data_IF_536675941839
#
_entry.id   IF_536675941839
#
_cell.length_a   1.000
_cell.length_b   1.000
_cell.length_c   1.000
_cell.angle_alpha   90.00
_cell.angle_beta   90.00
_cell.angle_gamma   90.00
#
_symmetry.space_group_name_H-M   'P 1'
#
loop_
_entity.id
_entity.type
_entity.pdbx_description
1 polymer ?
#
# COMPACT_ATOMS: atom_id res chain seq x y z
N UNK A 1 -65.73 -0.93 47.21
CA UNK A 1 -64.33 -1.10 48.09
C UNK A 1 -63.33 -2.44 46.97
N UNK A 2 -62.03 -1.74 47.39
CA UNK A 2 -60.80 -2.41 46.89
C UNK A 2 -60.75 -1.76 45.37
N UNK A 3 -60.15 -0.87 44.42
CA UNK A 3 -59.87 -0.32 43.26
C UNK A 3 -58.11 -0.77 43.58
N UNK A 4 -57.69 -1.75 42.81
CA UNK A 4 -56.28 -2.10 43.07
C UNK A 4 -55.08 -1.55 41.98
N UNK A 5 -54.79 -0.16 42.32
CA UNK A 5 -53.49 0.31 42.27
C UNK A 5 -51.91 -0.75 42.17
N UNK A 6 -51.78 -0.73 41.31
CA UNK A 6 -50.44 -1.54 40.94
C UNK A 6 -49.38 -0.74 40.45
N UNK A 7 -48.09 -0.61 41.22
CA UNK A 7 -47.14 0.61 40.76
C UNK A 7 -46.03 0.89 39.57
N UNK A 8 -46.22 1.83 38.94
CA UNK A 8 -45.49 2.00 37.80
C UNK A 8 -43.89 1.59 37.81
N UNK A 9 -43.26 0.54 36.96
CA UNK A 9 -41.88 0.09 36.95
C UNK A 9 -41.21 1.69 36.06
N UNK A 10 -40.41 2.32 36.82
CA UNK A 10 -39.62 3.47 36.44
C UNK A 10 -38.72 2.34 35.46
N UNK A 11 -39.22 2.83 33.80
CA UNK A 11 -37.67 2.74 33.48
C UNK A 11 -36.70 3.74 33.23
N UNK A 12 -35.34 2.75 33.64
CA UNK A 12 -33.76 3.92 33.26
C UNK A 12 -34.02 3.93 32.27
N UNK A 13 -33.75 5.12 31.62
CA UNK A 13 -33.14 5.06 30.29
C UNK A 13 -31.63 5.13 30.57
N UNK A 14 -31.13 4.12 30.03
CA UNK A 14 -29.65 4.22 30.12
C UNK A 14 -29.30 5.05 28.83
N UNK A 15 -28.98 6.06 29.15
CA UNK A 15 -28.24 7.22 27.90
C UNK A 15 -26.79 6.41 27.43
N UNK A 16 -26.75 5.71 26.28
CA UNK A 16 -26.01 5.29 25.27
C UNK A 16 -25.07 6.42 25.34
N UNK A 17 -24.37 6.55 26.08
CA UNK A 17 -23.39 7.45 25.42
C UNK A 17 -22.59 7.18 24.05
N UNK A 18 -23.17 7.73 23.01
CA UNK A 18 -23.22 7.13 21.55
C UNK A 18 -21.43 7.85 22.14
N UNK A 19 -20.55 6.97 21.06
CA UNK A 19 -18.79 7.57 21.31
C UNK A 19 -18.59 8.83 20.22
N UNK A 20 -18.66 9.88 20.93
CA UNK A 20 -18.47 11.21 20.12
C UNK A 20 -17.12 11.01 19.31
N UNK A 21 -17.62 10.59 17.97
CA UNK A 21 -16.65 10.41 16.83
C UNK A 21 -15.58 11.61 17.14
N UNK A 22 -14.17 10.82 17.53
CA UNK A 22 -12.82 12.22 17.79
C UNK A 22 -13.26 12.91 16.08
N UNK A 23 -13.20 14.08 17.00
CA UNK A 23 -13.10 15.87 16.06
C UNK A 23 -11.72 15.30 14.91
N UNK A 24 -12.48 15.40 13.95
CA UNK A 24 -11.37 15.57 12.42
C UNK A 24 -10.07 15.59 12.94
N UNK A 25 -9.08 14.64 12.65
CA UNK A 25 -7.23 15.19 13.10
C UNK A 25 -7.09 16.48 12.61
N UNK A 26 -6.68 17.40 13.25
CA UNK A 26 -5.56 18.88 12.62
C UNK A 26 -5.37 18.48 11.51
N UNK A 27 -5.27 19.00 10.55
CA UNK A 27 -3.78 18.97 9.24
C UNK A 27 -2.43 19.70 10.24
N UNK A 28 -1.53 19.63 9.06
CA UNK A 28 -0.65 20.57 9.54
C UNK A 28 -1.38 21.93 9.59
N UNK A 29 -0.58 22.55 10.33
CA UNK A 29 -1.22 24.31 10.10
C UNK A 29 0.11 25.18 10.08
N UNK A 30 0.71 26.25 9.23
CA UNK A 30 1.64 27.15 9.46
C UNK A 30 1.44 27.74 10.98
N UNK A 31 0.73 28.08 11.67
CA UNK A 31 0.81 28.54 12.81
C UNK A 31 1.42 27.45 14.40
N UNK A 32 1.50 26.64 14.30
CA UNK A 32 2.42 25.68 14.52
C UNK A 32 3.67 25.54 14.04
N UNK A 33 4.32 26.16 13.33
CA UNK A 33 5.57 26.30 12.78
C UNK A 33 6.95 26.54 13.73
N UNK A 34 6.35 27.52 14.52
CA UNK A 34 7.02 27.61 16.01
C UNK A 34 7.27 26.33 16.77
N UNK A 35 6.68 25.34 16.90
CA UNK A 35 6.59 23.87 17.91
C UNK A 35 7.28 22.93 16.96
N UNK A 36 7.32 23.34 15.65
CA UNK A 36 7.99 22.61 14.56
C UNK A 36 9.10 22.69 14.31
N UNK A 37 9.63 24.21 14.51
CA UNK A 37 11.23 24.67 14.55
C UNK A 37 12.35 24.07 15.68
N UNK A 38 11.54 23.61 16.51
CA UNK A 38 12.17 23.24 17.91
C UNK A 38 12.32 21.76 17.81
N UNK A 39 11.45 21.12 17.12
CA UNK A 39 11.33 19.12 16.84
C UNK A 39 12.13 19.15 15.61
N UNK A 40 12.76 17.82 16.68
CA UNK A 40 13.78 17.18 15.22
C UNK A 40 13.06 16.44 14.27
N UNK A 41 13.62 16.47 12.85
CA UNK A 41 12.76 16.02 11.48
C UNK A 41 13.81 14.69 11.38
N UNK A 42 12.59 14.01 11.22
CA UNK A 42 13.29 12.43 10.44
C UNK A 42 12.51 12.08 9.25
N UNK A 43 13.36 11.83 8.18
CA UNK A 43 12.88 12.05 6.75
C UNK A 43 13.15 10.08 6.69
N UNK A 44 12.21 9.28 6.73
CA UNK A 44 12.30 8.25 6.97
C UNK A 44 12.33 7.62 5.71
N UNK A 45 12.68 6.78 4.79
CA UNK A 45 12.65 5.66 3.58
C UNK A 45 12.71 4.50 3.69
N UNK A 46 11.34 4.10 3.40
CA UNK A 46 10.83 3.17 3.41
C UNK A 46 11.04 1.49 2.71
N UNK A 47 11.61 2.09 1.57
CA UNK A 47 12.30 1.36 0.55
C UNK A 47 13.50 1.99 -0.38
N UNK A 48 14.76 1.31 -0.55
CA UNK A 48 15.78 2.00 -1.19
C UNK A 48 15.47 2.11 -2.63
N UNK A 49 14.82 0.30 -3.59
CA UNK A 49 14.09 0.41 -4.67
C UNK A 49 13.01 0.73 -4.80
N UNK A 50 12.31 0.80 -6.15
CA UNK A 50 11.13 0.73 -6.69
C UNK A 50 10.71 -0.36 -6.55
N UNK A 51 9.33 -0.52 -5.40
CA UNK A 51 8.42 -1.79 -4.81
C UNK A 51 7.23 -1.99 -5.98
N UNK A 52 7.17 -3.29 -6.41
CA UNK A 52 5.94 -3.49 -6.99
C UNK A 52 4.58 -3.37 -5.92
N UNK A 53 3.28 -2.82 -5.68
CA UNK A 53 2.43 -3.15 -5.25
C UNK A 53 1.87 -4.40 -5.18
N UNK A 54 1.01 -5.02 -4.24
CA UNK A 54 0.49 -6.03 -3.84
C UNK A 54 -0.85 -5.81 -3.45
N UNK A 55 -1.91 -6.39 -4.73
CA UNK A 55 -3.68 -5.82 -4.41
C UNK A 55 -3.94 -6.70 -3.33
N UNK A 56 -3.37 -6.74 -2.16
CA UNK A 56 -3.70 -7.65 -1.22
C UNK A 56 -3.62 -6.24 0.41
N UNK A 57 -5.08 -6.33 0.45
CA UNK A 57 -5.20 -6.01 2.39
C UNK A 57 -5.05 -6.94 2.86
N UNK A 58 -4.81 -6.84 4.09
CA UNK A 58 -4.74 -7.67 5.21
C UNK A 58 -5.86 -7.41 5.98
N UNK A 59 -7.07 -8.50 6.25
CA UNK A 59 -7.93 -8.42 7.27
C UNK A 59 -7.73 -9.08 8.61
N UNK A 60 -7.50 -7.77 9.66
CA UNK A 60 -7.82 -8.17 11.41
C UNK A 60 -9.11 -9.14 11.04
N UNK A 61 -9.09 -10.18 11.70
CA UNK A 61 -10.21 -11.08 12.00
C UNK A 61 -10.89 -10.66 13.47
N UNK A 62 -9.77 -9.80 14.23
CA UNK A 62 -10.47 -9.36 15.39
C UNK A 62 -11.74 -8.25 15.43
N UNK A 63 -11.57 -7.57 14.38
CA UNK A 63 -13.00 -6.56 13.89
C UNK A 63 -14.14 -7.02 14.34
N UNK A 64 -14.69 -5.63 14.80
CA UNK A 64 -16.50 -5.85 14.71
C UNK A 64 -16.59 -5.27 13.26
N UNK A 65 -17.58 -6.14 12.25
CA UNK A 65 -18.29 -6.31 11.25
C UNK A 65 -18.68 -4.46 11.12
N UNK A 66 -18.85 -3.72 12.22
CA UNK A 66 -19.85 -2.24 12.43
C UNK A 66 -18.35 -1.18 12.24
N UNK A 67 -17.59 -1.67 12.87
CA UNK A 67 -16.01 -0.93 12.29
C UNK A 67 -15.36 -0.86 10.61
N UNK A 68 -16.72 -0.71 10.02
CA UNK A 68 -16.30 -0.74 8.38
C UNK A 68 -15.88 0.51 8.07
N UNK A 69 -14.72 1.05 8.77
CA UNK A 69 -14.31 2.17 8.18
C UNK A 69 -13.39 1.55 7.21
N UNK A 70 -13.62 1.71 5.64
CA UNK A 70 -12.41 1.60 4.82
C UNK A 70 -10.95 1.78 5.34
N UNK A 71 -10.18 0.55 5.63
CA UNK A 71 -8.98 0.91 6.29
C UNK A 71 -7.86 0.87 5.27
N UNK A 72 -8.27 1.64 4.22
CA UNK A 72 -7.28 2.52 3.42
C UNK A 72 -5.90 3.14 4.23
N UNK A 73 -6.09 3.20 5.72
CA UNK A 73 -4.99 3.86 6.14
C UNK A 73 -4.56 3.59 7.50
N UNK A 74 -4.83 2.59 8.12
CA UNK A 74 -4.31 2.48 9.64
C UNK A 74 -3.05 1.11 9.68
N UNK A 75 -2.63 0.85 8.52
CA UNK A 75 -1.11 0.67 8.41
C UNK A 75 -0.20 1.52 8.72
N UNK A 76 0.64 1.77 9.67
CA UNK A 76 1.41 2.84 10.11
C UNK A 76 2.48 2.19 8.67
N UNK A 77 2.85 3.55 7.92
CA UNK A 77 3.86 3.53 6.98
C UNK A 77 5.20 2.85 7.73
N UNK A 78 5.98 2.00 6.82
CA UNK A 78 6.74 0.90 7.07
C UNK A 78 7.04 -0.44 7.74
N UNK A 79 5.52 -1.17 8.29
CA UNK A 79 5.10 -2.00 9.05
C UNK A 79 4.86 -3.11 7.44
N UNK A 80 5.79 -3.72 7.48
CA UNK A 80 5.72 -5.04 6.64
C UNK A 80 4.36 -5.77 6.89
N UNK A 81 3.58 -6.84 5.81
CA UNK A 81 2.03 -7.32 6.53
C UNK A 81 2.77 -7.98 7.29
N UNK A 82 3.95 -8.96 7.30
CA UNK A 82 4.72 -9.58 8.73
C UNK A 82 4.09 -8.75 9.84
N UNK A 83 4.40 -7.81 10.66
CA UNK A 83 4.48 -6.40 11.48
C UNK A 83 2.80 -6.79 11.72
N UNK A 84 2.17 -6.02 10.53
CA UNK A 84 0.70 -6.15 10.77
C UNK A 84 0.11 -7.45 11.59
N UNK A 85 0.20 -8.70 10.58
CA UNK A 85 -0.21 -9.79 10.80
C UNK A 85 0.37 -10.31 12.62
N UNK A 86 2.00 -10.20 13.18
CA UNK A 86 2.48 -10.21 14.11
C UNK A 86 1.26 -9.33 15.24
N UNK A 87 1.20 -8.43 14.68
CA UNK A 87 0.51 -7.24 16.08
C UNK A 87 -1.21 -7.43 15.97
N UNK A 88 -1.71 -8.46 15.09
CA UNK A 88 -2.96 -8.92 15.25
C UNK A 88 -3.25 -10.67 15.82
N UNK A 89 -2.25 -10.93 15.97
CA UNK A 89 -2.32 -12.86 16.06
C UNK A 89 -2.32 -12.60 17.49
N UNK A 90 -1.80 -12.04 18.30
CA UNK A 90 -2.49 -12.06 19.89
C UNK A 90 -3.75 -12.73 20.83
N UNK A 91 -4.42 -13.10 19.38
CA UNK A 91 -5.83 -13.57 20.06
C UNK A 91 -6.54 -15.02 18.87
N UNK A 92 -5.58 -15.99 18.87
CA UNK A 92 -5.96 -17.30 18.41
C UNK A 92 -6.71 -18.18 17.58
N UNK A 93 -6.82 -17.36 16.08
CA UNK A 93 -7.15 -17.49 15.17
C UNK A 93 -6.69 -18.25 14.00
N UNK A 94 -6.21 -19.55 14.07
CA UNK A 94 -5.06 -20.53 12.82
C UNK A 94 -5.91 -20.41 11.48
N UNK A 95 -7.34 -20.56 11.18
CA UNK A 95 -7.95 -20.03 9.76
C UNK A 95 -7.77 -19.06 8.94
N UNK A 96 -7.78 -17.89 10.28
CA UNK A 96 -7.65 -16.34 9.57
C UNK A 96 -6.42 -16.07 8.87
N UNK A 97 -5.26 -16.74 9.57
CA UNK A 97 -3.98 -16.92 9.06
C UNK A 97 -3.79 -17.34 7.79
N UNK A 98 -4.66 -18.30 7.64
CA UNK A 98 -4.61 -19.67 6.42
C UNK A 98 -4.80 -18.49 5.11
N UNK A 99 -6.71 -18.49 5.26
CA UNK A 99 -7.28 -17.20 4.75
C UNK A 99 -6.37 -15.89 4.02
N UNK A 100 -5.51 -15.52 4.77
CA UNK A 100 -4.81 -14.12 4.54
C UNK A 100 -3.48 -14.73 4.19
N UNK A 101 -2.78 -15.63 4.29
CA UNK A 101 -1.94 -16.36 3.35
C UNK A 101 -2.08 -16.94 1.93
N UNK A 102 -2.93 -17.35 1.93
CA UNK A 102 -3.70 -17.89 0.57
C UNK A 102 -4.03 -16.39 -0.40
N UNK A 103 -5.19 -15.44 0.20
CA UNK A 103 -5.23 -14.64 -0.53
C UNK A 103 -3.88 -13.88 -1.10
N UNK A 104 -2.89 -13.67 -0.10
CA UNK A 104 -2.10 -13.01 -0.29
C UNK A 104 -0.64 -13.89 -1.40
N UNK A 105 -0.92 -15.24 -1.27
CA UNK A 105 0.02 -15.51 -2.56
C UNK A 105 -0.78 -15.36 -3.99
N UNK A 106 -2.10 -15.60 -3.72
CA UNK A 106 -3.03 -15.31 -5.41
C UNK A 106 -2.45 -13.49 -5.85
N UNK A 107 -2.83 -12.76 -4.81
CA UNK A 107 -2.51 -11.21 -5.35
C UNK A 107 -0.77 -11.24 -5.42
N UNK A 108 -0.10 -12.33 -5.05
CA UNK A 108 1.50 -11.95 -5.30
C UNK A 108 1.33 -12.23 -6.84
N UNK A 109 1.20 -13.57 -6.53
CA UNK A 109 0.90 -14.36 -8.48
C UNK A 109 0.27 -14.06 -8.95
N UNK A 110 -0.59 -12.66 -8.86
CA UNK A 110 -0.97 -11.64 -10.09
C UNK A 110 -0.08 -10.63 -10.47
N UNK A 111 0.85 -10.13 -9.25
CA UNK A 111 2.19 -9.31 -10.37
C UNK A 111 3.16 -9.72 -10.19
N UNK A 112 3.77 -10.83 -9.88
CA UNK A 112 4.97 -11.25 -10.19
C UNK A 112 5.33 -11.63 -11.43
N UNK A 113 4.19 -11.89 -12.52
CA UNK A 113 5.28 -11.79 -13.86
C UNK A 113 5.59 -10.43 -14.97
N UNK A 114 4.18 -9.13 -14.49
CA UNK A 114 4.85 -7.94 -14.23
C UNK A 114 6.36 -7.54 -13.69
N UNK A 115 6.28 -7.67 -12.48
CA UNK A 115 6.98 -7.90 -11.48
C UNK A 115 8.68 -8.00 -12.10
N UNK A 116 8.43 -9.24 -12.41
CA UNK A 116 9.74 -10.77 -13.51
C UNK A 116 10.09 -9.35 -14.41
N UNK A 117 9.45 -9.04 -15.33
CA UNK A 117 9.69 -8.37 -16.21
C UNK A 117 10.92 -6.80 -16.27
N UNK A 118 9.67 -6.17 -15.06
CA UNK A 118 10.44 -5.00 -14.46
C UNK A 118 12.11 -4.96 -13.59
N UNK A 119 12.44 -6.07 -13.04
CA UNK A 119 13.47 -7.02 -12.49
C UNK A 119 14.55 -7.20 -13.61
N UNK A 120 14.14 -8.20 -15.01
CA UNK A 120 14.46 -8.58 -15.93
C UNK A 120 14.88 -7.95 -17.28
N UNK A 121 14.35 -6.06 -17.09
CA UNK A 121 14.88 -5.17 -17.64
C UNK A 121 15.83 -4.25 -17.12
N UNK A 122 16.48 -5.17 -15.74
CA UNK A 122 17.20 -3.74 -14.80
C UNK A 122 16.58 -2.44 -14.26
N UNK A 123 15.27 -2.49 -13.96
CA UNK A 123 14.54 -1.43 -13.39
C UNK A 123 14.29 -1.42 -12.36
N UNK A 124 15.17 -1.95 -11.47
CA UNK A 124 14.64 -1.92 -10.06
C UNK A 124 15.85 -0.54 -9.15
N UNK A 125 15.34 0.64 -9.78
CA UNK A 125 15.87 1.74 -9.52
C UNK A 125 16.56 1.86 -8.03
N UNK A 126 17.62 2.34 -7.59
CA UNK A 126 17.57 2.85 -5.93
C UNK A 126 17.83 4.09 -6.42
N UNK A 127 16.69 4.77 -6.35
CA UNK A 127 16.45 6.38 -6.26
C UNK A 127 16.12 6.76 -4.57
N UNK A 128 16.11 5.95 -3.73
CA UNK A 128 15.39 6.15 -2.00
C UNK A 128 16.13 7.22 -2.12
N UNK A 129 17.82 6.99 -2.10
CA UNK A 129 18.78 8.78 -1.50
C UNK A 129 18.27 9.90 -2.10
N UNK A 130 17.45 10.16 -3.48
CA UNK A 130 17.71 11.30 -4.15
C UNK A 130 15.93 12.07 -3.87
N UNK A 131 14.87 11.09 -3.24
CA UNK A 131 13.81 11.47 -3.00
C UNK A 131 13.96 12.09 -1.40
N UNK A 132 14.42 11.45 -0.23
CA UNK A 132 15.09 11.44 0.57
C UNK A 132 15.28 12.77 1.02
N UNK A 133 16.83 12.72 0.13
CA UNK A 133 17.44 14.61 -0.14
C UNK A 133 16.32 15.54 -0.66
N UNK A 134 15.20 14.81 -1.59
CA UNK A 134 14.56 16.13 -2.21
C UNK A 134 13.43 16.86 -1.11
N UNK A 135 12.93 15.21 -0.02
CA UNK A 135 11.66 15.89 1.23
C UNK A 135 12.54 16.57 2.33
N UNK A 136 13.71 16.04 2.72
CA UNK A 136 14.65 17.05 3.52
C UNK A 136 14.53 18.46 2.84
N UNK A 137 14.87 18.52 1.74
CA UNK A 137 15.09 19.80 1.43
C UNK A 137 13.64 20.87 1.20
N UNK A 138 12.60 20.16 0.98
CA UNK A 138 11.31 20.83 1.35
C UNK A 138 10.95 20.99 2.56
N UNK A 139 12.09 20.63 3.46
CA UNK A 139 11.86 21.04 4.92
C UNK A 139 12.60 22.58 5.13
N UNK A 140 13.61 22.02 4.30
CA UNK A 140 15.01 23.28 4.48
C UNK A 140 14.43 24.55 3.59
N UNK A 141 13.62 24.73 2.79
CA UNK A 141 13.17 25.64 2.27
C UNK A 141 12.33 26.31 3.26
N UNK A 142 11.16 25.95 3.73
CA UNK A 142 10.77 26.55 4.62
C UNK A 142 11.06 27.97 6.04
N UNK A 143 10.70 28.81 6.64
CA UNK A 143 11.35 29.35 7.28
C UNK A 143 11.57 29.06 8.74
N UNK A 144 11.36 28.00 9.49
CA UNK A 144 11.02 26.93 10.59
C UNK A 144 11.99 25.93 10.23
N UNK A 145 12.26 25.27 9.15
CA UNK A 145 13.24 24.15 8.59
C UNK A 145 14.46 24.60 8.25
N UNK A 146 15.12 25.79 7.98
CA UNK A 146 16.17 26.04 8.10
C UNK A 146 17.13 26.27 9.52
N UNK A 147 16.79 26.59 10.33
CA UNK A 147 17.82 25.96 12.00
C UNK A 147 16.92 24.92 12.84
N UNK A 148 16.47 23.75 12.08
CA UNK A 148 15.77 22.61 12.26
C UNK A 148 16.84 21.21 12.04
N UNK A 149 17.23 20.54 12.64
CA UNK A 149 17.88 19.47 12.70
C UNK A 149 17.16 18.64 11.96
N UNK A 150 17.56 18.14 10.82
CA UNK A 150 17.34 16.75 10.23
C UNK A 150 17.89 15.51 9.76
N UNK A 151 17.22 14.31 10.27
CA UNK A 151 18.46 13.26 9.79
C UNK A 151 17.20 12.70 9.04
N UNK A 152 18.01 11.67 7.89
CA UNK A 152 17.95 10.81 7.04
C UNK A 152 17.98 9.63 7.80
N UNK A 153 16.75 8.31 7.33
CA UNK A 153 17.12 7.06 7.88
C UNK A 153 16.56 6.60 6.18
N UNK A 154 17.32 5.33 6.63
CA UNK A 154 16.81 3.87 5.63
C UNK A 154 16.31 2.51 6.72
N UNK A 155 14.90 2.73 6.57
CA UNK A 155 14.57 1.55 7.58
C UNK A 155 15.02 0.45 6.47
N UNK A 156 15.91 -0.82 7.29
CA UNK A 156 16.45 -2.13 6.77
C UNK A 156 14.85 -3.17 6.61
N UNK A 157 15.18 -4.31 5.87
CA UNK A 157 13.74 -5.11 6.30
C UNK A 157 13.75 -5.98 7.48
N UNK A 158 12.44 -5.61 7.96
CA UNK A 158 12.01 -6.14 9.50
C UNK A 158 12.80 -5.17 10.76
N UNK A 159 13.24 -4.17 10.32
CA UNK A 159 13.23 -2.96 10.97
C UNK A 159 11.72 -2.38 11.18
N UNK A 160 11.65 -1.75 12.23
CA UNK A 160 9.81 -0.94 12.92
C UNK A 160 10.78 0.43 13.05
N UNK A 161 9.87 1.78 12.90
CA UNK A 161 10.53 2.77 12.87
C UNK A 161 11.00 3.52 14.13
N UNK A 162 10.46 2.43 15.05
CA UNK A 162 10.67 3.02 16.40
C UNK A 162 12.65 2.91 16.79
N UNK A 163 13.32 1.72 16.18
CA UNK A 163 14.44 1.50 16.79
C UNK A 163 15.21 2.56 15.96
N UNK A 164 14.75 3.54 15.03
CA UNK A 164 15.64 4.29 14.08
C UNK A 164 15.07 5.73 14.36
N UNK A 165 13.97 6.09 15.22
CA UNK A 165 13.73 7.33 15.06
C UNK A 165 13.53 7.21 16.94
N UNK A 166 14.15 8.08 17.62
CA UNK A 166 13.60 7.66 19.18
C UNK A 166 11.76 7.99 19.63
N UNK A 167 11.43 7.71 19.89
CA UNK A 167 9.64 7.59 20.41
C UNK A 167 9.63 8.57 21.68
N UNK A 168 10.49 8.56 22.22
CA UNK A 168 10.27 9.15 23.55
C UNK A 168 10.00 11.00 23.70
N UNK A 169 10.79 11.29 22.70
CA UNK A 169 10.86 12.70 23.02
C UNK A 169 10.13 13.23 21.44
N UNK A 170 9.78 14.63 21.76
CA UNK A 170 9.24 15.87 20.38
C UNK A 170 9.63 14.73 18.90
N UNK A 171 8.99 14.64 18.12
CA UNK A 171 9.46 14.23 16.34
C UNK A 171 8.40 14.59 15.10
N UNK A 172 8.95 15.31 14.31
CA UNK A 172 8.46 14.87 13.17
C UNK A 172 9.20 14.06 12.14
N UNK A 173 8.14 13.48 11.69
CA UNK A 173 8.37 12.28 10.76
C UNK A 173 8.12 12.33 9.57
N UNK A 174 8.68 12.02 8.15
CA UNK A 174 8.57 12.18 7.01
C UNK A 174 9.09 10.88 6.49
N UNK A 175 7.97 9.83 6.36
CA UNK A 175 7.93 8.51 6.23
C UNK A 175 7.51 8.46 4.53
N UNK A 176 8.79 8.32 3.44
CA UNK A 176 8.58 7.92 2.18
C UNK A 176 8.97 7.02 1.35
N UNK A 177 7.97 6.90 0.07
CA UNK A 177 8.51 5.57 -0.62
C UNK A 177 8.19 5.93 -1.99
N UNK A 178 8.72 5.21 -2.56
CA UNK A 178 7.79 5.03 -4.29
C UNK A 178 7.60 3.44 -5.14
N UNK A 179 6.47 3.21 -4.95
CA UNK A 179 6.02 2.17 -5.73
C UNK A 179 5.81 1.62 -6.92
N UNK A 180 5.57 1.12 -7.71
CA UNK A 180 4.52 0.41 -9.39
C UNK A 180 3.27 0.45 -8.07
N UNK A 181 2.28 0.79 -9.32
CA UNK A 181 0.74 0.67 -8.71
C UNK A 181 0.52 -1.22 -8.96
N UNK A 182 -0.56 -1.48 -8.11
CA UNK A 182 -0.54 -2.86 -8.64
C UNK A 182 -1.28 -3.20 -10.09
N UNK A 183 -1.66 -2.56 -10.55
CA UNK A 183 -1.38 -2.91 -12.50
C UNK A 183 -0.92 -2.15 -13.33
N UNK A 184 0.34 -1.81 -12.46
CA UNK A 184 1.82 -1.65 -13.36
C UNK A 184 1.59 -0.11 -14.14
N UNK A 185 0.23 0.41 -14.09
CA UNK A 185 0.15 1.86 -15.11
C UNK A 185 0.74 2.94 -14.27
N UNK A 186 1.31 3.48 -13.16
CA UNK A 186 1.09 4.51 -12.46
C UNK A 186 2.96 4.04 -11.64
N UNK A 187 4.01 5.09 -11.94
CA UNK A 187 4.26 5.08 -10.15
C UNK A 187 3.43 5.99 -9.08
N UNK A 188 3.77 5.77 -8.16
CA UNK A 188 3.37 6.41 -6.98
C UNK A 188 4.07 6.58 -5.98
N UNK A 189 4.21 7.66 -5.69
CA UNK A 189 5.23 8.28 -5.01
C UNK A 189 4.49 8.85 -3.43
N UNK A 190 4.93 8.27 -2.42
CA UNK A 190 4.12 8.96 -1.01
C UNK A 190 5.15 9.35 -0.31
N UNK A 191 4.62 10.52 0.91
CA UNK A 191 5.30 11.23 1.69
C UNK A 191 4.38 11.17 3.37
N UNK A 192 4.16 10.11 4.02
CA UNK A 192 3.09 10.19 5.06
C UNK A 192 4.15 11.64 6.29
N UNK A 193 3.48 12.81 6.67
CA UNK A 193 3.92 13.84 7.35
C UNK A 193 3.28 13.42 8.94
N UNK A 194 3.81 12.83 9.74
CA UNK A 194 3.32 13.29 11.32
C UNK A 194 3.88 13.80 12.11
N UNK A 195 3.50 14.57 13.26
CA UNK A 195 4.17 15.24 14.18
C UNK A 195 3.76 14.73 15.20
N UNK A 196 4.39 14.46 16.30
CA UNK A 196 4.62 13.84 17.61
C UNK A 196 4.97 14.94 18.55
N UNK A 197 4.27 15.63 19.44
CA UNK A 197 4.72 16.10 20.38
C UNK A 197 3.35 16.72 21.59
N UNK A 198 3.75 16.66 22.68
CA UNK A 198 3.07 17.49 23.83
C UNK A 198 2.15 18.71 23.43
N UNK A 199 2.88 19.56 22.81
CA UNK A 199 2.75 20.90 22.94
C UNK A 199 1.95 21.04 21.62
N UNK A 200 1.48 20.33 20.57
CA UNK A 200 0.44 20.69 19.80
C UNK A 200 -0.85 20.25 19.59
N UNK A 201 -1.25 21.13 19.46
CA UNK A 201 -3.16 21.49 19.38
C UNK A 201 -3.78 20.36 18.57
N UNK A 202 -4.09 19.48 19.76
CA UNK A 202 -4.88 18.05 19.10
C UNK A 202 -4.25 16.88 19.93
N UNK A 203 -3.04 17.17 20.37
CA UNK A 203 -2.34 15.97 20.38
C UNK A 203 -2.83 15.07 21.94
N UNK A 204 -3.09 13.86 21.39
CA UNK A 204 -3.53 12.75 22.40
C UNK A 204 -2.37 12.63 23.50
N UNK A 205 -2.91 12.28 24.36
CA UNK A 205 -2.42 11.79 26.14
C UNK A 205 -1.03 10.94 25.54
N UNK A 206 -1.06 10.18 24.56
CA UNK A 206 -0.24 9.27 24.17
C UNK A 206 0.38 9.46 23.23
N UNK A 207 0.38 11.21 22.76
CA UNK A 207 1.28 11.53 21.84
C UNK A 207 2.41 10.73 21.19
N UNK A 208 3.35 9.52 22.41
CA UNK A 208 4.45 9.38 22.06
C UNK A 208 3.81 7.63 20.96
N UNK A 209 3.30 7.80 20.87
CA UNK A 209 2.46 6.27 20.00
C UNK A 209 1.65 7.21 18.87
N UNK A 210 1.06 7.80 19.25
CA UNK A 210 0.03 8.43 18.57
C UNK A 210 0.67 9.81 18.14
N UNK A 211 0.21 10.16 16.53
CA UNK A 211 0.97 11.56 16.27
C UNK A 211 -0.48 12.63 16.59
N UNK A 212 0.17 14.13 16.69
CA UNK A 212 -0.77 14.93 17.18
C UNK A 212 -1.85 14.97 15.41
N UNK A 213 -0.88 15.25 14.81
CA UNK A 213 -1.58 15.02 13.03
C UNK A 213 -0.62 14.13 12.47
N UNK A 214 -1.33 13.74 11.18
CA UNK A 214 -0.91 13.24 9.91
C UNK A 214 -1.24 13.34 8.68
N UNK A 215 -0.36 13.95 7.63
CA UNK A 215 -0.99 14.17 6.24
C UNK A 215 -0.22 13.11 5.19
N UNK A 216 -1.20 12.78 4.41
CA UNK A 216 -0.64 11.94 3.44
C UNK A 216 -0.48 12.47 2.49
N UNK A 217 1.13 12.83 1.82
CA UNK A 217 0.95 13.86 0.18
C UNK A 217 1.12 12.11 -0.93
N UNK A 218 0.43 12.15 -1.71
CA UNK A 218 0.61 11.00 -3.01
C UNK A 218 0.84 11.81 -3.71
N UNK A 219 1.86 11.27 -5.13
CA UNK A 219 2.32 12.20 -5.98
C UNK A 219 2.43 10.81 -7.36
N UNK A 220 1.09 10.49 -7.90
CA UNK A 220 0.69 9.60 -9.17
C UNK A 220 1.35 10.28 -10.74
N UNK A 221 2.93 9.31 -10.78
CA UNK A 221 2.95 9.60 -12.26
C UNK A 221 1.49 9.83 -12.92
N UNK A 222 2.12 9.89 -14.69
CA UNK A 222 1.12 9.99 -15.42
C UNK A 222 1.47 8.37 -15.73
N UNK A 223 -0.14 8.03 -16.53
CA UNK A 223 -0.48 6.52 -16.60
C UNK A 223 0.37 6.02 -18.20
N UNK A 224 0.78 4.60 -17.73
CA UNK A 224 1.37 3.83 -19.02
C UNK A 224 -0.15 3.49 -19.57
N UNK A 225 -1.07 3.95 -20.44
CA UNK A 225 -1.82 3.30 -21.69
C UNK A 225 -1.50 2.44 -22.28
N UNK A 226 -2.26 1.22 -22.60
CA UNK A 226 -2.40 0.18 -23.27
C UNK A 226 -2.84 0.05 -24.94
N UNK A 227 -2.53 -0.58 -25.63
CA UNK A 227 -3.02 -0.43 -26.80
C UNK A 227 -4.46 -1.80 -26.64
N UNK A 228 -5.59 -1.43 -26.98
CA UNK A 228 -6.06 -2.36 -27.02
C UNK A 228 -5.62 -3.70 -27.90
N UNK A 229 -5.49 -5.17 -27.32
CA UNK A 229 -5.73 -6.08 -27.97
C UNK A 229 -6.03 -6.53 -28.74
N UNK A 230 -5.14 -6.78 -30.17
CA UNK A 230 -4.99 -7.47 -31.39
C UNK A 230 -5.08 -8.59 -32.29
N UNK A 231 -5.27 -9.06 -33.11
CA UNK A 231 -5.65 -10.52 -32.92
C UNK A 231 -3.60 -11.19 -33.16
N UNK A 232 -2.74 -10.90 -33.36
CA UNK A 232 -1.56 -11.40 -33.66
C UNK A 232 -1.49 -11.17 -32.06
N UNK A 233 -1.73 -10.64 -31.23
CA UNK A 233 -1.66 -10.45 -29.94
C UNK A 233 -2.26 -11.87 -28.86
N UNK A 234 -4.00 -12.14 -29.87
CA UNK A 234 -4.59 -13.10 -29.30
C UNK A 234 -3.98 -14.33 -29.87
N UNK A 235 -3.47 -14.69 -30.87
CA UNK A 235 -2.77 -15.57 -31.92
C UNK A 235 -1.53 -16.09 -30.97
N UNK A 236 -0.81 -14.97 -30.78
CA UNK A 236 0.72 -15.32 -29.61
C UNK A 236 0.08 -15.65 -28.19
N UNK A 237 -0.53 -15.17 -27.34
CA UNK A 237 -1.26 -15.93 -26.46
C UNK A 237 -1.67 -17.22 -26.35
N UNK A 238 -2.60 -17.59 -27.23
CA UNK A 238 -3.06 -18.76 -27.49
C UNK A 238 -1.74 -19.89 -28.15
N UNK A 239 -0.92 -19.39 -28.56
CA UNK A 239 0.47 -20.29 -28.74
C UNK A 239 1.34 -20.10 -27.51
N UNK A 240 1.35 -19.40 -27.11
CA UNK A 240 2.26 -19.67 -25.52
C UNK A 240 1.35 -20.20 -24.22
N UNK A 241 -0.14 -20.03 -24.38
CA UNK A 241 -0.70 -21.16 -23.31
C UNK A 241 -0.79 -22.55 -23.75
N UNK A 242 -0.76 -22.90 -25.49
CA UNK A 242 -0.72 -23.92 -25.71
C UNK A 242 0.86 -24.88 -25.49
N UNK A 243 2.12 -24.02 -25.62
CA UNK A 243 3.47 -24.62 -25.37
C UNK A 243 3.18 -24.92 -23.82
N UNK A 244 3.06 -23.94 -23.15
CA UNK A 244 2.94 -24.14 -21.50
C UNK A 244 2.22 -25.24 -20.99
N UNK A 245 1.14 -25.35 -21.49
CA UNK A 245 -0.04 -26.73 -21.41
C UNK A 245 0.75 -27.97 -22.06
N UNK A 246 1.83 -28.09 -23.53
CA UNK A 246 2.49 -29.24 -23.59
C UNK A 246 3.62 -29.38 -22.14
N UNK A 247 4.30 -28.31 -22.49
CA UNK A 247 5.77 -28.56 -21.56
C UNK A 247 5.29 -29.09 -20.18
N UNK A 248 4.00 -29.26 -19.68
CA UNK A 248 3.27 -29.78 -18.43
C UNK A 248 3.33 -31.26 -18.38
N UNK A 249 3.60 -32.15 -19.63
CA UNK A 249 3.54 -33.44 -19.76
C UNK A 249 2.31 -34.03 -19.05
N UNK A 250 0.82 -32.95 -19.40
CA UNK A 250 -0.11 -33.53 -18.74
C UNK A 250 -0.87 -35.11 -19.53
N UNK A 251 -0.64 -35.10 -20.72
CA UNK A 251 -1.09 -36.60 -21.15
C UNK A 251 -0.61 -37.66 -20.80
N UNK A 252 0.94 -37.33 -20.16
CA UNK A 252 1.78 -38.63 -19.16
C UNK A 252 0.81 -38.66 -17.48
N UNK A 253 0.66 -37.13 -16.67
CA UNK A 253 -0.42 -37.71 -16.07
C UNK A 253 -2.30 -38.47 -16.57
N UNK A 254 -2.46 -38.04 -17.34
CA UNK A 254 -3.75 -38.89 -18.03
C UNK A 254 -3.23 -40.31 -17.94
N UNK A 255 -2.87 -40.77 -18.77
CA UNK A 255 -2.01 -41.74 -18.87
C UNK A 255 -1.93 -42.86 -17.48
N UNK A 256 -1.29 -41.88 -16.37
CA UNK A 256 -0.93 -42.59 -15.35
C UNK A 256 -2.41 -42.62 -14.34
N UNK A 257 -3.19 -41.58 -13.97
CA UNK A 257 -4.12 -41.73 -13.92
C UNK A 257 -5.73 -42.12 -14.34
N UNK A 258 -5.21 -43.05 -15.52
CA UNK A 258 -6.27 -44.02 -16.16
C UNK A 258 -5.77 -45.35 -16.15
N UNK A 259 -4.41 -45.58 -15.59
CA UNK A 259 -4.03 -46.53 -15.19
C UNK A 259 -4.00 -46.97 -13.26
N UNK A 260 -4.73 -45.97 -12.71
CA UNK A 260 -5.36 -45.96 -11.30
C UNK A 260 -4.61 -45.28 -10.48
N UNK A 261 -3.45 -44.66 -10.88
CA UNK A 261 -3.06 -43.55 -9.56
C UNK A 261 -3.82 -42.11 -9.39
N UNK A 262 -3.86 -42.15 -8.37
CA UNK A 262 -4.89 -41.54 -6.88
C UNK A 262 -3.80 -39.89 -7.05
N UNK A 263 -3.01 -40.01 -7.22
CA UNK A 263 -2.48 -38.52 -7.43
C UNK A 263 -2.57 -38.04 -8.41
N UNK A 264 -2.25 -38.76 -9.50
CA UNK A 264 -2.82 -38.42 -10.81
C UNK A 264 -3.71 -37.65 -11.23
N UNK A 265 -4.53 -38.57 -10.85
CA UNK A 265 -6.08 -38.05 -11.20
C UNK A 265 -6.89 -36.98 -10.43
N UNK A 266 -5.99 -36.21 -8.90
CA UNK A 266 -6.31 -35.40 -8.73
C UNK A 266 -5.67 -34.05 -9.02
N UNK A 267 -4.38 -34.10 -9.97
CA UNK A 267 -3.64 -33.20 -10.47
C UNK A 267 -4.05 -32.90 -11.88
N UNK A 268 -4.75 -33.84 -13.20
CA UNK A 268 -5.48 -33.65 -13.81
C UNK A 268 -6.48 -32.42 -13.82
N UNK A 269 -7.44 -32.99 -13.37
CA UNK A 269 -8.57 -32.35 -13.30
C UNK A 269 -8.15 -30.38 -13.82
N UNK A 270 -7.71 -30.28 -12.11
CA UNK A 270 -7.16 -28.97 -11.91
C UNK A 270 -6.25 -28.10 -13.40
N UNK A 271 -5.44 -29.33 -13.71
CA UNK A 271 -4.44 -28.32 -14.73
C UNK A 271 -5.68 -28.63 -16.10
N UNK A 272 -6.04 -29.40 -16.39
CA UNK A 272 -6.68 -29.27 -17.85
C UNK A 272 -7.95 -28.23 -17.76
N UNK A 273 -8.74 -27.72 -16.38
CA UNK A 273 -9.62 -26.71 -16.05
C UNK A 273 -8.58 -25.40 -16.33
N UNK A 274 -7.45 -25.19 -15.82
CA UNK A 274 -6.62 -23.92 -15.66
C UNK A 274 -6.74 -23.83 -17.28
N UNK A 275 -5.96 -24.74 -18.02
CA UNK A 275 -5.72 -24.18 -20.03
C UNK A 275 -6.79 -23.91 -20.29
N UNK A 276 -8.26 -24.67 -20.20
CA UNK A 276 -9.46 -24.04 -20.65
C UNK A 276 -9.13 -22.72 -20.50
N UNK A 277 -9.31 -22.85 -18.94
CA UNK A 277 -9.56 -21.15 -18.38
C UNK A 277 -8.69 -20.15 -18.61
N UNK A 278 -7.61 -20.15 -19.50
CA UNK A 278 -6.18 -19.53 -19.69
C UNK A 278 -6.30 -19.53 -21.67
N UNK A 279 -6.83 -20.10 -21.72
CA UNK A 279 -7.62 -20.46 -23.42
C UNK A 279 -8.62 -19.40 -23.79
N UNK A 280 -9.63 -19.30 -22.98
CA UNK A 280 -11.02 -18.81 -23.03
C UNK A 280 -10.18 -17.16 -22.64
N UNK A 281 -8.95 -16.85 -21.84
CA UNK A 281 -8.62 -15.50 -21.63
C UNK A 281 -7.63 -14.89 -22.42
N UNK A 282 -6.94 -16.16 -22.93
CA UNK A 282 -6.38 -15.94 -24.28
C UNK A 282 -6.67 -15.54 -25.49
N UNK A 283 -8.06 -15.90 -25.96
CA UNK A 283 -8.71 -15.57 -26.91
C UNK A 283 -9.99 -14.36 -26.64
N UNK A 284 -10.13 -13.67 -25.46
CA UNK A 284 -10.98 -12.25 -25.59
C UNK A 284 -10.38 -11.77 -25.88
N UNK A 285 -10.94 -10.34 -26.53
CA UNK A 285 -10.57 -9.05 -27.85
C UNK A 285 -10.03 -8.34 -26.15
N UNK A 286 -10.24 -8.40 -24.92
CA UNK A 286 -10.55 -7.55 -23.71
C UNK A 286 -8.76 -7.96 -23.48
N UNK A 287 -7.63 -7.14 -22.70
CA UNK A 287 -6.78 -8.21 -21.77
C UNK A 287 -7.05 -8.25 -20.33
N UNK A 288 -6.10 -9.16 -19.95
CA UNK A 288 -6.52 -9.87 -18.56
C UNK A 288 -6.07 -9.14 -17.72
N UNK A 289 -6.20 -8.65 -16.12
CA UNK A 289 -5.64 -7.97 -15.63
C UNK A 289 -4.34 -7.73 -15.56
N UNK A 290 -3.66 -9.40 -15.24
CA UNK A 290 -2.60 -9.61 -15.34
C UNK A 290 -1.51 -9.25 -15.98
N UNK A 291 -2.37 -9.49 -18.01
CA UNK A 291 -1.81 -9.06 -18.71
C UNK A 291 -1.53 -7.73 -19.27
N UNK A 292 -2.47 -7.11 -19.05
CA UNK A 292 -2.51 -5.47 -18.99
C UNK A 292 -1.43 -5.20 -18.30
N UNK A 293 -1.17 -5.84 -16.83
CA UNK A 293 0.46 -5.43 -16.41
C UNK A 293 1.45 -5.71 -16.73
N UNK A 294 1.53 -6.81 -17.08
CA UNK A 294 2.76 -7.28 -18.33
C UNK A 294 2.80 -6.20 -19.26
N UNK A 295 1.97 -5.98 -20.02
CA UNK A 295 2.17 -5.05 -20.83
C UNK A 295 2.75 -3.80 -20.75
N UNK A 296 2.47 -3.03 -19.80
CA UNK A 296 2.39 -2.33 -19.03
C UNK A 296 4.31 -1.97 -18.52
N UNK A 297 4.48 -3.35 -17.94
CA UNK A 297 6.05 -3.25 -17.64
C UNK A 297 6.96 -3.39 -18.52
N UNK A 298 6.26 -4.18 -19.92
CA UNK A 298 7.10 -4.39 -21.09
C UNK A 298 7.92 -2.37 -21.55
N UNK A 299 6.72 -1.49 -21.45
CA UNK A 299 6.29 -0.36 -22.07
C UNK A 299 7.25 0.47 -20.78
N UNK A 300 7.30 0.14 -19.37
CA UNK A 300 8.18 1.42 -18.43
C UNK A 300 9.46 0.61 -18.68
N UNK A 301 10.03 -0.80 -19.40
CA UNK A 301 11.32 -1.59 -19.16
C UNK A 301 11.55 -1.08 -20.91
N UNK A 302 10.80 -0.42 -21.84
CA UNK A 302 11.63 -0.13 -22.71
C UNK A 302 12.57 1.22 -22.92
N UNK A 303 13.52 1.24 -23.70
CA UNK A 303 14.70 1.90 -23.82
C UNK A 303 15.66 2.04 -22.69
N UNK A 304 15.71 0.93 -22.02
CA UNK A 304 16.58 0.77 -21.04
C UNK A 304 15.82 1.81 -19.32
N UNK A 305 14.44 1.26 -19.06
CA UNK A 305 13.78 1.89 -17.76
C UNK A 305 13.43 3.20 -18.42
N UNK A 306 13.88 4.14 -19.41
CA UNK A 306 14.02 5.64 -19.57
C UNK A 306 13.07 6.44 -19.00
N UNK A 307 11.85 6.02 -19.04
CA UNK A 307 10.20 6.45 -18.77
C UNK A 307 10.38 5.93 -17.21
N UNK A 308 10.72 5.57 -16.61
CA UNK A 308 10.45 5.06 -15.57
C UNK A 308 11.37 6.24 -14.66
N UNK A 309 12.77 6.59 -15.24
CA UNK A 309 13.65 7.06 -14.44
C UNK A 309 12.94 8.70 -14.30
N UNK A 310 12.56 9.37 -15.88
CA UNK A 310 12.01 10.36 -15.72
C UNK A 310 10.38 10.91 -14.98
N UNK A 311 10.09 9.36 -14.70
CA UNK A 311 8.39 9.56 -14.22
C UNK A 311 9.17 9.52 -12.28
N UNK A 312 9.81 8.70 -11.87
CA UNK A 312 10.38 9.17 -10.64
C UNK A 312 11.32 10.49 -10.24
N UNK A 313 11.92 10.91 -11.05
CA UNK A 313 12.47 11.94 -10.83
C UNK A 313 11.45 13.35 -10.88
N UNK A 314 10.66 13.19 -12.13
CA UNK A 314 8.95 14.22 -11.66
C UNK A 314 8.55 14.12 -10.75
N UNK A 315 7.70 12.51 -10.42
CA UNK A 315 7.14 12.63 -9.16
C UNK A 315 7.97 13.70 -7.86
N UNK A 316 9.27 12.73 -7.56
CA UNK A 316 9.79 14.17 -6.95
C UNK A 316 10.05 15.01 -6.61
N UNK A 317 9.98 15.70 -7.79
CA UNK A 317 9.72 17.58 -7.55
C UNK A 317 8.79 17.76 -7.21
N UNK A 318 7.77 16.73 -8.33
CA UNK A 318 6.26 17.56 -7.41
C UNK A 318 5.87 17.27 -6.74
N UNK A 319 6.40 16.06 -5.41
CA UNK A 319 6.74 16.18 -4.44
C UNK A 319 7.25 17.29 -3.18
N UNK A 320 8.25 17.49 -3.99
CA UNK A 320 8.61 18.75 -2.90
C UNK A 320 7.75 20.09 -2.98
N UNK A 321 7.28 20.18 -4.40
CA UNK A 321 6.03 21.08 -4.53
C UNK A 321 4.82 20.85 -3.42
N UNK A 322 4.44 19.83 -3.93
CA UNK A 322 3.16 19.38 -2.75
C UNK A 322 3.24 19.46 -1.10
N UNK A 323 4.74 19.31 -0.76
CA UNK A 323 5.57 19.52 0.66
C UNK A 323 5.59 21.25 0.95
N UNK A 324 6.15 21.61 -0.13
CA UNK A 324 5.87 23.07 0.07
C UNK A 324 4.49 24.00 0.30
N UNK A 325 3.51 23.45 -0.57
CA UNK A 325 2.42 23.78 -0.10
C UNK A 325 1.99 23.64 1.25
N UNK A 326 1.86 22.22 1.42
CA UNK A 326 1.48 21.62 2.95
C UNK A 326 2.12 22.64 4.00
N UNK A 327 3.31 22.95 4.01
CA UNK A 327 4.05 23.64 4.71
C UNK A 327 3.42 25.70 5.21
N UNK A 328 3.04 25.51 3.70
CA UNK A 328 2.43 27.18 3.90
C UNK A 328 1.05 27.16 3.95
N UNK A 329 0.54 26.09 4.06
CA UNK A 329 -1.08 26.16 4.30
C UNK A 329 -1.72 26.02 2.70
N UNK A 330 -0.86 26.14 1.85
CA UNK A 330 -1.99 26.26 0.34
C UNK A 330 -2.53 24.89 -0.27
N UNK A 331 -2.26 23.80 0.46
CA UNK A 331 -3.40 23.15 0.14
C UNK A 331 -4.60 22.90 0.64
N UNK A 332 -5.70 22.42 -0.37
CA UNK A 332 -7.21 22.40 -0.70
C UNK A 332 -7.35 22.14 0.81
N UNK A 333 -8.80 22.36 1.11
CA UNK A 333 -9.10 22.30 2.25
C UNK A 333 -9.67 20.60 2.56
N UNK A 334 -9.11 20.02 3.43
CA UNK A 334 -9.39 18.70 4.18
C UNK A 334 -10.88 18.42 4.00
N UNK A 335 -10.93 17.49 3.34
CA UNK A 335 -12.48 16.54 3.09
C UNK A 335 -12.78 15.69 4.73
N UNK A 336 -13.76 15.87 5.15
CA UNK A 336 -14.38 14.67 6.27
C UNK A 336 -14.53 13.42 6.00
N UNK A 337 -15.29 13.69 5.06
CA UNK A 337 -16.32 12.59 4.43
C UNK A 337 -15.74 12.25 2.44
N UNK A 338 -16.28 10.84 2.14
CA UNK A 338 -15.99 10.95 1.11
C UNK A 338 -17.18 11.84 0.40
N UNK A 339 -17.22 12.13 -0.40
CA UNK A 339 -18.73 12.39 -1.77
C UNK A 339 -19.45 11.33 -2.02
N UNK A 340 -20.83 11.12 -1.96
CA UNK A 340 -21.89 10.06 -2.05
C UNK A 340 -21.90 9.68 -3.10
N UNK A 341 -20.99 10.73 -4.35
CA UNK A 341 -20.82 10.73 -5.61
C UNK A 341 -19.94 11.77 -5.93
N UNK A 342 -18.73 10.82 -5.85
CA UNK A 342 -17.07 11.38 -5.90
C UNK A 342 -17.73 12.46 -7.74
N UNK A 343 -17.50 13.71 -7.62
CA UNK A 343 -17.37 14.25 -9.41
C UNK A 343 -16.15 13.40 -9.88
N UNK A 344 -15.97 12.79 -10.90
CA UNK A 344 -14.78 12.58 -11.69
C UNK A 344 -14.51 13.64 -12.22
N UNK A 345 -13.46 14.73 -12.27
CA UNK A 345 -13.44 16.17 -12.48
C UNK A 345 -13.44 15.83 -13.99
N UNK A 346 -14.15 16.70 -14.59
CA UNK A 346 -13.82 16.11 -16.36
C UNK A 346 -12.35 16.20 -16.31
N UNK A 347 -11.87 15.30 -17.87
CA UNK A 347 -10.64 14.86 -18.22
C UNK A 347 -10.19 16.41 -18.79
N UNK A 348 -9.63 16.86 -17.92
CA UNK A 348 -8.86 18.44 -18.62
C UNK A 348 -7.31 18.66 -18.85
N UNK A 349 -6.79 16.88 -18.95
CA UNK A 349 -5.39 16.59 -18.53
C UNK A 349 -4.29 17.20 -17.53
N UNK A 350 -4.97 18.62 -16.82
CA UNK A 350 -4.51 19.28 -16.16
C UNK A 350 -4.06 18.26 -14.96
N UNK A 351 -2.74 18.59 -14.46
CA UNK A 351 -2.17 17.72 -12.54
C UNK A 351 -3.10 18.70 -11.98
N UNK A 352 -3.92 18.00 -10.32
CA UNK A 352 -4.11 19.32 -9.47
C UNK A 352 -4.24 18.10 -8.36
N UNK A 353 -3.78 18.59 -7.27
CA UNK A 353 -3.98 18.51 -6.00
C UNK A 353 -6.13 18.25 -5.59
N UNK A 354 -5.95 16.86 -5.35
CA UNK A 354 -6.89 16.98 -4.51
C UNK A 354 -7.29 16.13 -3.28
N UNK A 355 -7.97 17.06 -2.31
CA UNK A 355 -8.06 16.64 -0.65
C UNK A 355 -9.04 15.18 -0.85
N UNK A 356 -8.41 14.33 -0.43
CA UNK A 356 -9.23 13.17 0.30
C UNK A 356 -9.35 12.72 1.45
N UNK A 357 -10.65 11.92 2.52
CA UNK A 357 -10.51 11.98 3.47
C UNK A 357 -9.63 11.47 4.46
N UNK A 358 -9.49 12.07 5.60
CA UNK A 358 -8.84 12.07 6.28
C UNK A 358 -7.15 12.50 6.65
N UNK A 359 -6.69 13.37 5.73
CA UNK A 359 -5.99 14.32 5.93
C UNK A 359 -5.16 13.73 3.85
N UNK A 360 -5.38 13.16 3.29
CA UNK A 360 -4.63 12.76 1.92
C UNK A 360 -4.88 13.46 1.33
N UNK A 361 -3.68 13.60 0.45
CA UNK A 361 -3.61 15.27 -0.63
C UNK A 361 -3.08 14.36 -1.76
N UNK A 362 -3.87 13.62 -3.09
CA UNK A 362 -3.36 12.90 -4.08
C UNK A 362 -3.22 14.72 -5.17
N UNK A 363 -2.03 14.35 -5.88
CA UNK A 363 -1.56 15.29 -7.01
C UNK A 363 -1.49 14.11 -8.23
N UNK A 364 -2.37 14.02 -9.02
CA UNK A 364 -2.70 13.45 -9.73
C UNK A 364 -3.25 14.24 -11.13
N UNK A 365 -3.20 13.96 -12.03
CA UNK A 365 -4.04 14.58 -13.38
C UNK A 365 -5.75 14.10 -13.53
N UNK A 366 -5.85 14.71 -13.74
CA UNK A 366 -7.62 14.92 -13.87
C UNK A 366 -8.15 14.08 -14.63
N UNK A 367 -9.07 12.92 -14.12
CA UNK A 367 -9.49 11.91 -14.83
C UNK A 367 -8.54 10.48 -14.74
N UNK A 368 -7.19 10.33 -13.89
CA UNK A 368 -6.21 9.32 -14.26
C UNK A 368 -6.95 8.45 -12.66
N UNK A 369 -7.41 7.51 -12.48
CA UNK A 369 -7.87 6.57 -11.52
C UNK A 369 -6.42 5.76 -11.07
N UNK A 370 -5.77 5.88 -10.02
CA UNK A 370 -4.59 4.51 -10.07
C UNK A 370 -5.10 4.06 -8.54
N UNK A 371 -5.28 3.26 -8.32
CA UNK A 371 -5.44 2.54 -7.04
C UNK A 371 -4.50 2.74 -5.79
N UNK A 372 -5.14 3.66 -5.02
CA UNK A 372 -3.80 3.71 -4.01
C UNK A 372 -3.84 2.90 -2.55
N UNK A 373 -4.62 2.15 -2.62
CA UNK A 373 -5.35 1.60 -1.44
C UNK A 373 -4.09 0.48 -1.14
N UNK A 374 -2.93 -0.34 -1.85
CA UNK A 374 -1.74 -1.51 -1.97
C UNK A 374 -1.04 -0.32 -1.63
N UNK A 375 -0.55 0.89 -1.49
CA UNK A 375 0.36 2.30 -1.73
C UNK A 375 1.16 1.64 -0.80
N UNK A 376 1.59 0.95 0.25
CA UNK A 376 2.46 0.52 1.80
C UNK A 376 2.57 -1.46 1.55
N UNK A 377 1.75 -1.63 0.16
CA UNK A 377 1.61 -3.53 0.47
C UNK A 377 2.61 -4.05 -0.70
N UNK A 378 3.88 -4.25 -0.67
CA UNK A 378 5.07 -4.49 -1.75
C UNK A 378 5.09 -6.08 -1.67
N UNK A 379 5.65 -6.32 -2.70
CA UNK A 379 6.11 -7.82 -2.92
C UNK A 379 7.40 -7.53 -2.32
N UNK A 380 8.12 -8.94 -1.31
CA UNK A 380 8.85 -8.39 -0.64
C UNK A 380 10.24 -9.24 -1.73
N UNK A 381 11.27 -8.67 -1.18
CA UNK A 381 12.76 -8.63 -1.96
C UNK A 381 12.92 -10.09 -1.90
N UNK A 382 12.97 -10.64 -0.83
CA UNK A 382 13.01 -12.01 -1.05
C UNK A 382 12.61 -13.05 0.29
N UNK A 383 11.68 -14.23 0.11
CA UNK A 383 11.32 -14.68 1.22
C UNK A 383 12.65 -15.34 1.70
N UNK A 384 13.71 -14.61 2.47
CA UNK A 384 14.41 -15.26 3.76
C UNK A 384 14.00 -16.65 4.40
N UNK A 385 14.08 -18.12 4.12
CA UNK A 385 13.98 -18.93 4.64
C UNK A 385 14.20 -18.78 5.79
N UNK A 386 13.13 -19.03 7.09
CA UNK A 386 13.86 -18.81 7.67
C UNK A 386 14.35 -20.47 8.45
N UNK A 387 15.52 -20.73 8.25
CA UNK A 387 16.23 -21.68 8.44
C UNK A 387 15.63 -22.13 9.78
N UNK A 388 15.07 -23.18 10.24
CA UNK A 388 14.38 -24.22 11.29
C UNK A 388 15.61 -24.48 12.20
N UNK A 389 16.08 -23.28 12.88
CA UNK A 389 16.98 -23.62 14.12
C UNK A 389 15.82 -24.51 14.91
N UNK A 390 15.75 -25.94 14.49
CA UNK A 390 15.61 -26.65 15.92
C UNK A 390 17.16 -27.40 16.75
N UNK A 391 17.22 -26.67 17.87
CA UNK A 391 18.43 -26.47 18.48
C UNK A 391 18.97 -27.80 18.61
N UNK A 392 20.06 -27.52 18.52
CA UNK A 392 21.09 -29.06 19.53
C UNK A 392 20.72 -28.98 21.10
N UNK A 393 19.93 -30.06 21.25
CA UNK A 393 19.89 -30.57 22.54
C UNK A 393 21.35 -31.64 22.76
N UNK A 394 21.90 -30.14 23.52
CA UNK A 394 23.11 -31.18 23.82
C UNK A 394 22.53 -32.22 25.03
N UNK A 395 22.75 -33.58 25.01
CA UNK A 395 22.81 -34.41 26.05
C UNK A 395 24.50 -34.82 26.42
N UNK A 396 24.73 -33.91 27.56
CA UNK A 396 26.02 -34.43 28.42
C UNK A 396 25.50 -34.68 29.92
N UNK A 397 25.10 -35.73 30.85
CA UNK A 397 25.39 -36.11 31.62
C UNK A 397 24.92 -37.85 31.89
#
# INVERSE_FOLDING_TARGET
MQCKRRPMAAVILCALSMPVFAADPVGHDPAQSAVLAATPVHVVLLNTTLKSQVPYQYYSVSGDPTLYNPMFYNVPPGMSAGQAAAAGVAGGLIAGVLINASMQAAAKNQIEPADAILRGGGCNLDQGAALSTTVADAVRDTAWGKATTITAHTLAPKQSMDKIVDKEQPRYVLSTSYSMSSDFSAIVTSVSASAYAEQLPGSPKNWRKNPAWTDDLVVVSDRVEIAPKTQADIDAAIAEENARYEALNVNELIVKANGGDRVARGKVAPLVQEHKRKLRAAAAPAWTPIDEAVQRSRIWTAEGCARLHTAIASNATEMRGLLGNLFRGELPARVTEMPKNPQVAPATGERRVQAEPIGVYRLTRAGDNVNLAFRYSWLPESEEKEDGGAGEAGASR
#
